data_IF_288124350951
#
_entry.id   IF_288124350951
#
_cell.length_a   1.000
_cell.length_b   1.000
_cell.length_c   1.000
_cell.angle_alpha   90.00
_cell.angle_beta   90.00
_cell.angle_gamma   90.00
#
_symmetry.space_group_name_H-M   'P 1'
#
loop_
_entity.id
_entity.type
_entity.pdbx_description
1 polymer ?
#
# COMPACT_ATOMS: atom_id res chain seq x y z
N UNK A 1 11.54 1.07 62.32
CA UNK A 1 11.93 1.79 61.06
C UNK A 1 12.54 0.46 60.22
N UNK A 2 12.92 -0.09 60.51
CA UNK A 2 13.55 -1.50 59.72
C UNK A 2 12.67 -2.48 59.00
N UNK A 3 10.92 -2.45 59.43
CA UNK A 3 10.14 -2.99 58.46
C UNK A 3 9.88 -2.67 57.74
N UNK A 4 9.38 -1.27 57.66
CA UNK A 4 9.55 -0.61 56.03
C UNK A 4 10.49 -0.80 55.26
N UNK A 5 11.66 -0.24 55.37
CA UNK A 5 13.14 -0.69 54.16
C UNK A 5 12.55 -2.49 54.23
N UNK A 6 12.71 -3.39 54.33
CA UNK A 6 12.33 -4.77 54.48
C UNK A 6 11.39 -4.57 53.81
N UNK A 7 9.57 -4.26 53.71
CA UNK A 7 8.78 -4.17 52.90
C UNK A 7 8.92 -3.28 51.37
N UNK A 8 9.75 -2.23 51.63
CA UNK A 8 10.30 -1.49 50.03
C UNK A 8 11.30 -2.26 49.26
N UNK A 9 11.90 -2.78 49.82
CA UNK A 9 13.09 -4.05 48.92
C UNK A 9 12.01 -5.08 48.57
N UNK A 10 11.77 -5.77 49.46
CA UNK A 10 10.71 -6.97 49.10
C UNK A 10 9.88 -6.05 47.51
N UNK A 11 8.92 -5.30 47.83
CA UNK A 11 8.37 -4.69 46.65
C UNK A 11 9.44 -4.18 45.39
N UNK A 12 10.46 -3.56 46.19
CA UNK A 12 11.59 -3.28 44.73
C UNK A 12 11.90 -4.90 43.85
N UNK A 13 12.27 -6.00 44.66
CA UNK A 13 12.36 -7.19 43.82
C UNK A 13 11.12 -7.44 43.35
N UNK A 14 10.15 -7.96 43.82
CA UNK A 14 8.81 -8.29 43.45
C UNK A 14 8.44 -7.73 42.36
N UNK A 15 8.37 -5.84 42.54
CA UNK A 15 7.52 -5.09 41.54
C UNK A 15 8.73 -4.77 40.22
N UNK A 16 9.99 -5.18 40.40
CA UNK A 16 11.21 -5.41 39.52
C UNK A 16 10.86 -6.71 38.63
N UNK A 17 10.46 -7.80 39.06
CA UNK A 17 10.56 -9.08 38.75
C UNK A 17 9.50 -8.96 37.60
N UNK A 18 8.58 -8.23 37.49
CA UNK A 18 7.56 -8.03 36.21
C UNK A 18 6.99 -6.37 36.15
N UNK A 19 7.47 -5.82 35.67
CA UNK A 19 7.34 -4.25 35.51
C UNK A 19 6.50 -3.83 34.66
N UNK A 20 6.05 -4.57 33.72
CA UNK A 20 5.37 -4.86 32.85
C UNK A 20 3.50 -5.08 33.08
N UNK A 21 3.39 -5.81 34.27
CA UNK A 21 2.23 -5.72 34.66
C UNK A 21 1.34 -4.47 35.36
N UNK A 22 2.42 -3.48 36.00
CA UNK A 22 1.67 -2.22 36.52
C UNK A 22 1.68 -1.47 35.16
N UNK A 23 2.74 -1.33 33.78
CA UNK A 23 2.15 -0.58 32.58
C UNK A 23 1.09 -1.06 32.08
N UNK A 24 0.69 -2.72 32.30
CA UNK A 24 -0.18 -3.27 31.21
C UNK A 24 -1.84 -2.65 32.04
N UNK A 25 -1.94 -2.56 33.44
CA UNK A 25 -2.48 -2.27 33.87
C UNK A 25 -3.22 -0.43 33.76
N UNK A 26 -2.08 0.34 34.12
CA UNK A 26 -2.27 1.48 33.65
C UNK A 26 -2.43 1.80 32.03
N UNK A 27 -2.31 1.00 30.75
CA UNK A 27 -2.72 1.04 29.85
C UNK A 27 -3.78 0.12 29.43
N UNK A 28 -4.41 -0.92 29.83
CA UNK A 28 -4.96 -1.84 29.39
C UNK A 28 -6.58 -0.93 28.62
N UNK A 29 -7.01 -0.14 29.18
CA UNK A 29 -8.06 0.62 28.82
C UNK A 29 -7.50 1.08 26.92
N UNK A 30 -6.70 1.62 27.13
CA UNK A 30 -6.46 2.24 26.15
C UNK A 30 -5.82 1.19 24.82
N UNK A 31 -5.01 0.11 25.16
CA UNK A 31 -4.44 -0.87 24.50
C UNK A 31 -6.14 -2.17 23.36
N UNK A 32 -7.42 -1.83 24.79
CA UNK A 32 -8.30 -2.17 24.24
C UNK A 32 -9.00 -1.17 22.83
N UNK A 33 -8.68 -0.14 22.43
CA UNK A 33 -9.16 0.49 21.69
C UNK A 33 -8.60 0.19 20.45
N UNK A 34 -7.52 -0.34 20.03
CA UNK A 34 -7.32 -0.51 19.13
C UNK A 34 -5.83 -0.65 18.81
N UNK A 35 -4.79 -1.19 17.93
CA UNK A 35 -3.42 -1.05 17.58
C UNK A 35 -3.06 0.50 17.41
N UNK A 36 -3.67 1.64 16.11
CA UNK A 36 -3.05 2.42 15.85
C UNK A 36 -4.03 3.78 16.27
N UNK A 37 -5.17 3.59 16.66
CA UNK A 37 -6.43 4.73 17.23
C UNK A 37 -7.41 4.32 17.01
N UNK A 38 -8.22 4.61 17.45
CA UNK A 38 -10.12 4.80 17.07
C UNK A 38 -10.30 5.63 16.87
N UNK A 39 -11.74 5.40 16.45
CA UNK A 39 -12.89 6.36 15.75
C UNK A 39 -13.52 6.79 16.78
N UNK A 40 -13.89 8.26 17.25
CA UNK A 40 -14.51 8.44 17.93
C UNK A 40 -15.52 10.08 17.57
N UNK A 41 -16.52 9.89 17.05
CA UNK A 41 -17.26 11.22 16.63
C UNK A 41 -16.84 11.45 15.34
N UNK A 42 -16.25 10.78 14.44
CA UNK A 42 -16.01 10.86 13.11
C UNK A 42 -14.65 11.58 12.82
N UNK A 43 -14.12 11.43 13.85
CA UNK A 43 -12.45 11.80 13.78
C UNK A 43 -11.54 10.91 14.31
N UNK A 44 -10.50 10.25 13.52
CA UNK A 44 -9.50 9.29 14.00
C UNK A 44 -8.96 9.85 14.96
N UNK A 45 -9.06 8.97 16.46
CA UNK A 45 -8.08 9.70 17.39
C UNK A 45 -7.38 8.43 18.06
N UNK A 46 -5.58 9.25 17.87
CA UNK A 46 -4.75 8.47 18.22
C UNK A 46 -4.61 8.17 19.95
N UNK A 47 -3.95 6.38 19.96
CA UNK A 47 -3.91 6.28 21.31
C UNK A 47 -2.71 6.89 22.56
N UNK A 48 -3.33 6.90 23.65
CA UNK A 48 -2.55 7.65 24.53
C UNK A 48 -1.03 7.10 25.01
N UNK A 49 -1.01 5.78 24.02
CA UNK A 49 0.28 5.32 24.28
C UNK A 49 0.92 5.33 22.64
N UNK A 50 2.63 5.79 22.98
CA UNK A 50 3.26 5.72 21.77
C UNK A 50 3.63 4.03 21.33
N UNK A 51 3.43 4.44 20.26
CA UNK A 51 3.57 2.85 19.36
C UNK A 51 5.80 2.11 19.54
N UNK A 52 6.51 3.00 19.96
CA UNK A 52 7.40 2.32 20.96
C UNK A 52 7.21 1.79 22.29
N UNK A 53 6.36 2.63 23.17
CA UNK A 53 5.98 2.08 24.30
C UNK A 53 5.21 0.68 24.29
N UNK A 54 4.48 0.96 23.16
CA UNK A 54 3.19 -0.51 23.12
C UNK A 54 4.07 -1.97 23.33
N UNK A 55 5.27 -1.44 22.03
CA UNK A 55 6.00 -2.41 21.14
C UNK A 55 7.29 -3.07 22.32
N UNK A 56 7.72 -2.23 23.31
CA UNK A 56 8.26 -2.20 24.65
C UNK A 56 7.54 -3.40 25.94
N UNK A 57 6.66 -2.72 26.11
CA UNK A 57 5.36 -3.58 26.40
C UNK A 57 5.10 -5.26 26.14
N UNK A 58 4.30 -5.27 25.19
CA UNK A 58 4.60 -6.18 24.17
C UNK A 58 5.60 -7.33 24.14
N UNK A 59 7.36 -6.60 24.05
CA UNK A 59 8.28 -7.75 24.22
C UNK A 59 8.90 -7.94 25.37
N UNK A 60 8.11 -7.54 26.64
CA UNK A 60 8.56 -7.92 28.09
C UNK A 60 7.55 -8.55 28.79
N UNK A 61 6.27 -8.54 28.28
CA UNK A 61 4.93 -9.89 28.45
C UNK A 61 4.99 -11.02 27.77
N UNK A 62 5.87 -10.94 26.30
CA UNK A 62 6.29 -12.30 25.79
C UNK A 62 7.58 -13.07 25.90
N UNK A 63 8.54 -12.25 26.81
CA UNK A 63 9.50 -12.57 27.45
C UNK A 63 9.51 -13.57 28.54
N UNK A 64 8.52 -13.18 29.09
CA UNK A 64 7.51 -13.37 30.38
C UNK A 64 6.85 -14.51 29.81
N UNK A 65 6.54 -15.40 29.05
CA UNK A 65 6.09 -16.29 28.11
C UNK A 65 4.31 -16.24 28.19
N UNK A 66 3.99 -14.85 28.54
CA UNK A 66 2.41 -14.95 28.79
C UNK A 66 2.46 -14.10 26.85
N UNK A 67 0.60 -14.53 26.83
CA UNK A 67 0.17 -14.11 25.23
C UNK A 67 -0.07 -12.71 24.90
N UNK A 68 -0.09 -12.07 24.11
CA UNK A 68 -0.52 -10.36 23.67
C UNK A 68 -2.20 -10.67 22.76
N UNK A 69 -2.91 -10.37 23.93
CA UNK A 69 -4.64 -10.27 23.06
C UNK A 69 -4.81 -8.73 22.18
N UNK A 70 -4.00 -8.10 22.25
CA UNK A 70 -4.45 -6.85 22.32
C UNK A 70 -4.25 -5.92 20.61
N UNK A 71 -3.31 -7.19 19.78
CA UNK A 71 -3.04 -6.91 18.74
C UNK A 71 -4.11 -8.08 17.48
N UNK A 72 -4.64 -7.55 16.85
CA UNK A 72 -5.11 -8.31 15.44
C UNK A 72 -4.16 -9.05 14.72
N UNK A 73 -4.53 -10.43 14.15
CA UNK A 73 -3.56 -10.95 13.07
C UNK A 73 -3.09 -10.17 12.11
N UNK A 74 -1.97 -10.54 11.73
CA UNK A 74 -1.53 -10.01 10.29
C UNK A 74 -2.13 -10.45 9.53
N UNK A 75 -2.72 -9.76 8.42
CA UNK A 75 -3.50 -9.94 7.12
C UNK A 75 -2.20 -10.47 6.17
N UNK A 76 -2.50 -11.55 5.47
CA UNK A 76 -1.73 -11.72 4.46
C UNK A 76 -1.03 -10.30 3.37
N UNK A 77 -0.19 -11.25 2.81
CA UNK A 77 0.72 -9.98 1.40
C UNK A 77 -0.03 -10.13 0.56
N UNK A 78 -0.07 -9.36 -0.28
CA UNK A 78 -0.40 -9.39 -1.92
C UNK A 78 0.34 -9.39 -2.57
N UNK A 79 0.48 -10.57 -3.20
CA UNK A 79 1.91 -11.39 -4.35
C UNK A 79 1.00 -11.23 -5.61
N UNK A 80 0.44 -10.08 -5.63
CA UNK A 80 0.46 -9.75 -7.69
C UNK A 80 1.46 -9.11 -8.03
N UNK A 81 2.22 -9.16 -9.11
CA UNK A 81 2.88 -8.53 -10.08
C UNK A 81 2.10 -7.40 -11.18
N UNK A 82 2.50 -6.54 -11.18
CA UNK A 82 1.87 -5.85 -11.70
C UNK A 82 2.27 -5.95 -13.86
N UNK A 83 3.38 -6.55 -13.80
CA UNK A 83 4.08 -6.09 -15.20
C UNK A 83 4.08 -5.07 -15.84
N UNK A 84 5.47 -4.88 -16.55
CA UNK A 84 5.52 -3.39 -17.22
C UNK A 84 4.27 -3.42 -18.76
N UNK A 85 4.42 -1.93 -18.93
CA UNK A 85 3.08 -1.66 -19.91
C UNK A 85 3.47 -1.61 -21.48
N UNK A 86 4.88 -2.02 -21.75
CA UNK A 86 5.54 -2.49 -22.96
C UNK A 86 4.82 -3.69 -23.01
N UNK A 87 5.34 -4.61 -22.13
CA UNK A 87 5.20 -5.92 -22.45
C UNK A 87 3.56 -6.45 -22.94
N UNK A 88 2.92 -5.86 -21.62
CA UNK A 88 1.39 -6.44 -21.89
C UNK A 88 0.66 -5.65 -23.17
N UNK A 89 1.53 -4.64 -23.68
CA UNK A 89 0.63 -3.94 -25.02
C UNK A 89 1.51 -4.48 -26.39
N UNK A 90 2.34 -5.06 -26.12
CA UNK A 90 3.77 -5.93 -26.80
C UNK A 90 2.55 -6.86 -28.18
N UNK A 91 1.84 -7.53 -27.43
CA UNK A 91 1.04 -8.49 -28.58
C UNK A 91 -0.23 -7.62 -29.41
N UNK A 92 -0.72 -6.56 -28.76
CA UNK A 92 -1.76 -5.86 -29.06
C UNK A 92 -1.07 -5.09 -30.27
N UNK A 93 0.15 -4.45 -30.06
CA UNK A 93 1.12 -3.48 -31.14
C UNK A 93 1.31 -4.48 -32.63
N UNK A 94 1.67 -5.59 -32.16
CA UNK A 94 2.32 -6.69 -33.24
C UNK A 94 0.71 -7.25 -34.06
N UNK A 95 -0.47 -7.59 -33.90
CA UNK A 95 -1.49 -7.88 -34.55
C UNK A 95 -1.74 -6.60 -35.28
N UNK A 96 -1.80 -5.40 -34.69
CA UNK A 96 -2.52 -3.98 -35.31
C UNK A 96 -1.57 -4.03 -36.30
N UNK A 97 0.00 -4.18 -36.16
CA UNK A 97 0.80 -3.68 -37.25
C UNK A 97 0.26 -4.69 -38.57
N UNK A 98 0.35 -6.16 -37.88
CA UNK A 98 -0.05 -7.17 -39.43
C UNK A 98 -1.80 -6.94 -39.55
N UNK A 99 -2.53 -6.34 -39.40
CA UNK A 99 -3.87 -5.62 -39.39
C UNK A 99 -3.62 -4.41 -41.00
N UNK A 100 -2.85 -3.74 -40.13
CA UNK A 100 -2.35 -2.13 -41.10
C UNK A 100 -1.76 -2.83 -42.20
N UNK A 101 -0.89 -4.04 -42.15
CA UNK A 101 -0.29 -3.99 -43.49
C UNK A 101 -1.02 -5.03 -44.88
N UNK A 102 -2.47 -5.56 -44.14
CA UNK A 102 -3.09 -6.21 -45.08
C UNK A 102 -3.80 -4.86 -45.62
N UNK A 103 -4.28 -3.98 -45.15
CA UNK A 103 -4.89 -2.90 -45.43
C UNK A 103 -4.04 -1.96 -46.88
N UNK A 104 -2.90 -2.10 -46.12
CA UNK A 104 -1.91 -1.52 -47.09
C UNK A 104 -1.97 -1.30 -49.01
N UNK A 105 -2.02 -2.27 -49.44
CA UNK A 105 -2.53 -2.21 -50.84
C UNK A 105 -3.53 -1.22 -51.23
N UNK A 106 -4.80 -1.15 -50.45
CA UNK A 106 -5.54 -0.20 -50.25
C UNK A 106 -5.70 1.11 -50.25
N UNK A 107 -4.76 0.68 -49.32
CA UNK A 107 -3.82 2.54 -49.18
C UNK A 107 -3.27 3.24 -50.05
N UNK A 108 -2.48 2.54 -50.27
CA UNK A 108 -1.51 2.58 -51.71
C UNK A 108 -2.37 3.25 -52.83
N UNK A 109 -3.66 2.37 -53.11
CA UNK A 109 -4.24 2.81 -54.38
C UNK A 109 -4.99 4.07 -54.50
N UNK A 110 -5.44 4.48 -52.95
CA UNK A 110 -6.19 5.36 -52.36
C UNK A 110 -5.39 6.95 -52.25
N UNK A 111 -4.14 6.51 -52.09
CA UNK A 111 -3.28 7.45 -52.02
C UNK A 111 -2.97 8.42 -53.61
N UNK A 112 -2.49 7.09 -54.36
CA UNK A 112 -2.14 7.63 -55.62
C UNK A 112 -3.70 7.95 -56.68
N UNK A 113 -4.73 7.77 -56.60
CA UNK A 113 -5.94 8.21 -56.70
C UNK A 113 -5.67 9.40 -56.61
N UNK A 114 -5.51 10.01 -55.33
CA UNK A 114 -5.96 11.22 -54.77
C UNK A 114 -4.89 11.91 -55.35
N UNK A 115 -3.12 12.02 -55.41
CA UNK A 115 -2.75 12.71 -56.25
C UNK A 115 -2.73 12.67 -57.87
N UNK A 116 -3.38 11.29 -58.08
CA UNK A 116 -3.41 11.83 -59.71
C UNK A 116 -4.61 12.97 -59.93
N UNK A 117 -5.97 12.90 -59.07
CA UNK A 117 -7.30 13.69 -59.55
C UNK A 117 -6.74 15.15 -58.86
N UNK A 118 -5.59 15.49 -58.25
CA UNK A 118 -5.18 16.54 -57.85
C UNK A 118 -4.19 17.04 -59.12
N UNK A 119 -3.84 16.30 -60.00
CA UNK A 119 -2.61 16.29 -60.72
C UNK A 119 -3.54 16.85 -62.10
N UNK A 120 -4.12 16.54 -62.12
CA UNK A 120 -5.38 16.53 -63.14
C UNK A 120 -6.19 17.89 -62.90
N UNK A 121 -6.72 18.21 -61.84
CA UNK A 121 -7.37 19.34 -61.68
C UNK A 121 -6.23 20.75 -61.70
N UNK A 122 -4.94 20.63 -61.26
CA UNK A 122 -3.82 21.54 -61.60
C UNK A 122 -3.59 21.44 -63.11
N UNK A 123 -3.70 21.00 -63.87
CA UNK A 123 -3.87 20.65 -65.58
C UNK A 123 -4.88 21.62 -66.07
N UNK A 124 -5.92 21.11 -65.44
CA UNK A 124 -7.22 21.74 -66.17
C UNK A 124 -7.41 23.38 -65.45
N UNK A 125 -6.98 23.62 -64.53
CA UNK A 125 -6.82 25.14 -63.82
C UNK A 125 -6.15 26.01 -64.43
N UNK A 126 -5.05 25.36 -65.65
CA UNK A 126 -3.75 26.01 -66.32
C UNK A 126 -4.22 25.92 -67.69
N UNK A 127 -5.16 24.89 -68.16
CA UNK A 127 -5.67 25.70 -69.51
C UNK A 127 -6.74 26.08 -69.49
N UNK A 128 -7.18 26.55 -68.27
CA UNK A 128 -8.42 27.70 -68.77
C UNK A 128 -8.47 29.20 -67.97
N UNK A 129 -7.11 29.20 -68.04
CA UNK A 129 -6.06 30.21 -67.65
C UNK A 129 -5.64 30.86 -68.95
#
# INVERSE_FOLDING_TARGET
>A
MAGKAAQSVAKAVGEYQYPWREKLAKYKVELSKGVWGYWELGAWKPLGISARRRARLRKEMLLAGQDWPYDPERKEMRTKMKGHKCDRIAAEKRENTANLMLKMPEMLLAYKKRRWEKKMKEEEKSKDK
#
